data_IF_570562587725
#
_entry.id   IF_570562587725
#
_cell.length_a   1.000
_cell.length_b   1.000
_cell.length_c   1.000
_cell.angle_alpha   90.00
_cell.angle_beta   90.00
_cell.angle_gamma   90.00
#
_symmetry.space_group_name_H-M   'P 1'
#
loop_
_entity.id
_entity.type
_entity.pdbx_description
1 polymer ?
#
# COMPACT_ATOMS: atom_id res chain seq x y z
N UNK A 1 -27.29 -17.45 29.14
CA UNK A 1 -27.86 -17.00 29.95
C UNK A 1 -26.97 -15.69 30.73
N UNK A 2 -26.83 -14.27 30.22
CA UNK A 2 -26.15 -13.00 30.40
C UNK A 2 -25.61 -13.42 31.88
N UNK A 3 -24.51 -13.53 32.39
CA UNK A 3 -23.62 -13.59 33.25
C UNK A 3 -23.62 -11.93 33.95
N UNK A 4 -23.95 -11.70 35.19
CA UNK A 4 -23.87 -10.33 34.82
C UNK A 4 -23.16 -10.32 36.37
N UNK A 5 -22.08 -9.44 36.06
CA UNK A 5 -20.71 -9.70 36.77
C UNK A 5 -20.59 -8.06 37.77
N UNK A 6 -20.03 -8.02 38.66
CA UNK A 6 -19.50 -6.26 39.44
C UNK A 6 -17.83 -6.05 38.67
N UNK A 7 -17.52 -5.13 38.44
CA UNK A 7 -16.27 -4.81 38.02
C UNK A 7 -15.31 -5.63 38.41
N UNK A 8 -15.17 -5.59 39.69
CA UNK A 8 -14.27 -6.55 40.82
C UNK A 8 -14.43 -8.00 40.73
N UNK A 9 -15.52 -8.76 40.28
CA UNK A 9 -16.02 -10.00 39.88
C UNK A 9 -15.37 -10.38 38.39
N UNK A 10 -15.65 -9.31 37.32
CA UNK A 10 -15.27 -9.43 35.91
C UNK A 10 -13.81 -9.27 36.19
N UNK A 11 -13.16 -8.45 36.87
CA UNK A 11 -11.47 -8.49 36.86
C UNK A 11 -11.10 -10.30 37.43
N UNK A 12 -11.61 -10.43 38.54
CA UNK A 12 -11.00 -11.73 39.34
C UNK A 12 -11.19 -12.78 38.25
N UNK A 13 -12.76 -12.31 37.29
CA UNK A 13 -12.83 -13.99 35.81
C UNK A 13 -12.17 -14.03 34.88
N UNK A 14 -11.23 -12.74 34.56
CA UNK A 14 -10.16 -12.72 34.04
C UNK A 14 -8.82 -12.61 34.27
N UNK A 15 -8.37 -12.47 35.21
CA UNK A 15 -7.56 -12.75 35.94
C UNK A 15 -6.55 -11.38 35.55
N UNK A 16 -7.22 -10.43 35.48
CA UNK A 16 -6.63 -8.83 35.34
C UNK A 16 -6.99 -7.81 36.55
N UNK A 17 -6.19 -6.90 36.34
CA UNK A 17 -6.09 -6.27 37.89
C UNK A 17 -6.98 -4.86 37.31
N UNK A 18 -7.67 -4.73 38.61
CA UNK A 18 -8.03 -3.89 38.88
C UNK A 18 -8.14 -2.93 37.47
N UNK A 19 -6.57 -1.96 37.78
CA UNK A 19 -6.74 -0.86 37.28
C UNK A 19 -7.10 -1.01 35.94
N UNK A 20 -6.63 -2.27 34.72
CA UNK A 20 -7.24 -2.73 33.14
C UNK A 20 -8.73 -2.79 33.05
N UNK A 21 -9.50 -3.35 34.08
CA UNK A 21 -10.91 -3.05 34.18
C UNK A 21 -11.33 -1.50 34.07
N UNK A 22 -10.88 -0.51 34.42
CA UNK A 22 -10.98 1.07 34.74
C UNK A 22 -10.77 1.57 33.52
N UNK A 23 -9.39 1.49 32.70
CA UNK A 23 -8.99 1.73 31.54
C UNK A 23 -10.09 1.06 30.41
N UNK A 24 -10.31 -0.16 30.82
CA UNK A 24 -11.58 -0.92 29.81
C UNK A 24 -12.92 0.04 29.68
N UNK A 25 -13.38 0.72 30.77
CA UNK A 25 -14.50 1.47 31.12
C UNK A 25 -13.93 2.41 30.31
N UNK A 26 -13.09 3.20 30.82
CA UNK A 26 -12.81 4.78 29.72
C UNK A 26 -12.44 4.75 28.71
N UNK A 27 -12.26 3.19 28.04
CA UNK A 27 -12.31 2.92 27.12
C UNK A 27 -13.42 2.57 26.29
N UNK A 28 -14.63 2.60 26.73
CA UNK A 28 -16.04 2.40 26.30
C UNK A 28 -15.86 1.04 26.10
N UNK A 29 -14.91 -0.12 26.68
CA UNK A 29 -15.33 -1.51 26.21
C UNK A 29 -16.06 -2.45 27.03
N UNK A 30 -16.26 -1.90 27.93
CA UNK A 30 -17.37 -2.79 29.03
C UNK A 30 -18.71 -2.67 28.51
N UNK A 31 -19.62 -3.86 28.25
CA UNK A 31 -21.34 -3.86 28.07
C UNK A 31 -21.58 -3.84 29.24
N UNK A 32 -22.79 -2.73 30.11
CA UNK A 32 -23.13 -3.13 31.19
C UNK A 32 -24.40 -3.04 30.55
N UNK A 33 -24.89 -3.95 31.78
CA UNK A 33 -26.35 -4.48 31.53
C UNK A 33 -26.96 -4.20 33.44
N UNK A 34 -28.56 -4.04 33.22
CA UNK A 34 -29.37 -3.36 34.36
C UNK A 34 -29.65 -5.07 34.78
N UNK A 35 -29.30 -5.63 35.84
CA UNK A 35 -29.76 -6.68 36.49
C UNK A 35 -31.02 -6.87 37.81
N UNK A 36 -32.45 -5.67 36.77
CA UNK A 36 -33.35 -5.33 37.56
C UNK A 36 -33.59 -4.66 38.51
N UNK A 37 -32.15 -4.30 39.39
CA UNK A 37 -32.58 -3.95 40.71
C UNK A 37 -31.59 -2.62 40.45
N UNK A 38 -31.35 -1.93 39.75
CA UNK A 38 -31.12 -0.26 38.96
C UNK A 38 -29.20 -0.58 39.42
N UNK A 39 -28.91 -1.58 39.59
CA UNK A 39 -27.36 -1.65 39.58
C UNK A 39 -26.63 -1.71 37.91
N UNK A 40 -26.20 -0.86 37.54
CA UNK A 40 -25.27 -1.16 36.67
C UNK A 40 -24.06 -2.19 36.59
N UNK A 41 -24.38 -3.53 36.26
CA UNK A 41 -23.21 -4.91 36.68
C UNK A 41 -22.88 -4.91 34.65
N UNK A 42 -21.96 -5.86 34.74
CA UNK A 42 -21.07 -5.88 33.64
C UNK A 42 -21.39 -7.19 33.14
N UNK A 43 -22.39 -7.08 31.76
CA UNK A 43 -22.48 -8.27 30.76
C UNK A 43 -21.17 -9.20 30.47
N UNK A 44 -20.54 -10.32 31.07
CA UNK A 44 -19.75 -11.18 30.96
C UNK A 44 -20.01 -11.21 28.94
N UNK A 45 -20.29 -11.80 28.85
CA UNK A 45 -20.72 -12.28 27.54
C UNK A 45 -20.47 -11.33 26.18
N UNK A 46 -21.12 -9.68 26.61
CA UNK A 46 -20.94 -9.06 25.54
C UNK A 46 -19.66 -8.36 25.62
N UNK A 47 -18.96 -8.20 26.41
CA UNK A 47 -17.85 -7.61 27.24
C UNK A 47 -16.68 -8.30 26.79
N UNK A 48 -17.02 -9.11 26.70
CA UNK A 48 -15.47 -10.61 26.25
C UNK A 48 -15.91 -10.72 24.24
N UNK A 49 -17.09 -11.01 24.21
CA UNK A 49 -16.83 -10.79 22.40
C UNK A 49 -16.71 -9.83 22.05
N UNK A 50 -16.65 -8.04 22.85
CA UNK A 50 -16.36 -6.37 22.21
C UNK A 50 -14.36 -6.77 22.44
N UNK A 51 -14.55 -7.38 23.51
CA UNK A 51 -12.22 -7.15 24.29
C UNK A 51 -12.02 -8.44 22.73
N UNK A 52 -12.41 -9.30 22.48
CA UNK A 52 -11.91 -10.43 21.74
C UNK A 52 -11.67 -9.86 20.36
N UNK A 53 -13.09 -9.19 19.95
CA UNK A 53 -13.14 -8.31 18.58
C UNK A 53 -12.01 -7.59 18.27
N UNK A 54 -11.78 -6.63 18.89
CA UNK A 54 -10.68 -5.73 19.47
C UNK A 54 -9.21 -6.45 19.07
N UNK A 55 -9.13 -7.17 20.02
CA UNK A 55 -7.94 -8.19 20.01
C UNK A 55 -7.09 -8.68 18.98
N UNK A 56 -6.79 -8.22 17.97
CA UNK A 56 -6.14 -8.84 16.88
C UNK A 56 -4.88 -9.56 17.07
N UNK A 57 -4.97 -10.62 17.03
CA UNK A 57 -3.99 -11.96 16.84
C UNK A 57 -2.82 -11.27 15.94
N UNK A 58 -2.90 -10.68 14.67
CA UNK A 58 -1.50 -10.26 14.12
C UNK A 58 -1.44 -8.93 14.39
N UNK A 59 -1.68 -8.30 15.40
CA UNK A 59 -0.93 -7.19 15.61
C UNK A 59 0.01 -7.16 16.63
N UNK A 60 1.22 -7.31 16.43
CA UNK A 60 2.67 -7.69 17.87
C UNK A 60 2.06 -6.40 18.87
N UNK A 61 2.25 -7.42 19.75
CA UNK A 61 2.18 -7.04 21.40
C UNK A 61 2.94 -5.61 21.85
N UNK A 62 2.08 -4.37 21.74
CA UNK A 62 2.63 -3.33 22.26
C UNK A 62 3.30 -3.17 24.25
N UNK A 63 4.52 -3.52 23.69
CA UNK A 63 5.39 -3.41 25.05
C UNK A 63 5.12 -2.25 25.72
N UNK A 64 4.21 -1.64 26.33
CA UNK A 64 4.25 -0.27 27.20
C UNK A 64 4.08 -0.88 28.48
N UNK A 65 4.77 -1.09 29.41
CA UNK A 65 4.44 -1.35 30.60
C UNK A 65 5.75 -2.70 31.12
N UNK A 66 6.32 -2.78 31.33
CA UNK A 66 7.69 -3.67 32.12
C UNK A 66 8.19 -2.67 33.09
N UNK A 67 7.91 -2.40 33.97
CA UNK A 67 8.30 -1.79 35.07
C UNK A 67 7.29 -1.79 36.47
N UNK A 68 7.44 -2.54 37.46
CA UNK A 68 8.87 -2.16 38.48
C UNK A 68 8.48 -4.03 39.18
N UNK A 69 8.75 -4.50 39.48
CA UNK A 69 9.80 -4.47 40.46
C UNK A 69 9.63 -5.09 41.83
N UNK A 70 10.42 -6.45 41.91
CA UNK A 70 10.93 -6.82 43.35
C UNK A 70 12.40 -8.04 43.66
N UNK A 71 13.08 -7.29 43.44
CA UNK A 71 14.74 -7.91 44.12
C UNK A 71 15.43 -9.11 44.52
N UNK A 72 16.36 -9.36 45.02
CA UNK A 72 17.19 -9.57 44.08
C UNK A 72 18.09 -10.98 44.41
N UNK A 73 18.71 -11.72 43.22
CA UNK A 73 19.58 -12.50 43.08
C UNK A 73 20.19 -12.87 42.43
N UNK A 74 21.81 -12.65 42.40
CA UNK A 74 22.85 -12.77 41.59
C UNK A 74 22.62 -14.43 42.11
N UNK A 75 22.79 -15.27 40.70
CA UNK A 75 23.93 -16.39 40.80
C UNK A 75 24.65 -16.32 39.31
N UNK A 76 25.54 -16.29 38.92
CA UNK A 76 26.70 -17.61 38.49
C UNK A 76 26.71 -17.38 37.38
N UNK A 77 27.99 -17.09 36.96
CA UNK A 77 28.37 -17.16 35.47
C UNK A 77 27.52 -18.35 34.62
N UNK A 78 27.14 -17.63 33.85
CA UNK A 78 26.27 -18.21 32.61
C UNK A 78 26.67 -17.63 31.32
N UNK A 79 27.34 -18.03 30.68
CA UNK A 79 27.94 -18.18 29.50
C UNK A 79 27.08 -17.45 28.16
N UNK A 80 27.78 -16.39 27.77
CA UNK A 80 26.85 -15.39 26.84
C UNK A 80 26.46 -16.69 26.36
N UNK A 81 25.16 -16.43 26.04
CA UNK A 81 24.14 -17.42 24.82
C UNK A 81 24.30 -16.53 23.52
N UNK A 82 25.37 -17.23 22.85
CA UNK A 82 25.99 -16.47 21.36
C UNK A 82 24.69 -16.39 20.59
N UNK A 83 23.79 -17.76 20.66
CA UNK A 83 22.61 -18.18 19.91
C UNK A 83 21.61 -16.58 20.27
N UNK A 84 21.45 -16.51 21.75
CA UNK A 84 20.75 -15.08 22.12
C UNK A 84 20.68 -13.68 21.28
N UNK A 85 22.06 -13.56 20.94
CA UNK A 85 22.73 -12.04 20.20
C UNK A 85 22.36 -12.19 18.36
N UNK A 86 22.50 -13.65 18.51
CA UNK A 86 22.57 -13.56 16.72
C UNK A 86 21.16 -13.53 16.61
N UNK A 87 20.24 -14.19 17.19
CA UNK A 87 18.37 -13.95 17.58
C UNK A 87 18.10 -12.93 17.44
N UNK A 88 18.83 -11.97 17.98
CA UNK A 88 18.22 -10.75 18.19
C UNK A 88 18.39 -9.99 17.20
N UNK A 89 19.89 -10.15 16.71
CA UNK A 89 20.29 -9.59 15.85
C UNK A 89 19.38 -9.99 14.28
N UNK A 90 19.17 -11.30 13.85
CA UNK A 90 18.18 -11.73 13.13
C UNK A 90 16.78 -10.98 12.94
N UNK A 91 15.85 -10.91 14.44
CA UNK A 91 14.60 -9.75 14.36
C UNK A 91 14.88 -8.47 14.20
N UNK A 92 15.92 -7.87 14.80
CA UNK A 92 16.33 -6.73 14.55
C UNK A 92 16.05 -6.55 12.88
N UNK A 93 16.76 -7.45 12.24
CA UNK A 93 17.47 -7.18 10.29
C UNK A 93 15.96 -7.80 9.93
N UNK A 94 14.57 -8.32 10.49
CA UNK A 94 13.54 -8.49 9.92
C UNK A 94 12.50 -8.12 10.05
N UNK A 95 13.03 -6.60 11.12
CA UNK A 95 12.10 -5.54 11.63
C UNK A 95 12.17 -4.31 10.88
N UNK A 96 13.66 -4.26 10.54
CA UNK A 96 14.21 -3.25 9.56
C UNK A 96 13.62 -3.52 7.92
N UNK A 97 13.45 -4.71 7.72
CA UNK A 97 13.56 -5.32 6.04
C UNK A 97 11.36 -5.36 6.50
N UNK A 98 10.88 -4.85 7.41
CA UNK A 98 9.08 -5.16 7.13
C UNK A 98 8.89 -3.64 7.39
N UNK A 99 9.83 -3.09 7.71
CA UNK A 99 9.43 -1.21 7.79
C UNK A 99 9.80 -0.84 6.79
N UNK A 100 10.81 -0.90 6.10
CA UNK A 100 11.14 -0.82 4.66
C UNK A 100 9.74 -0.70 3.64
N UNK A 101 9.56 -2.13 3.60
CA UNK A 101 8.28 -2.78 3.06
C UNK A 101 6.70 -1.76 2.85
N UNK A 102 6.88 -1.37 4.80
CA UNK A 102 5.75 -0.47 5.29
C UNK A 102 6.04 0.64 4.55
N UNK A 103 7.21 1.10 4.79
CA UNK A 103 7.59 2.69 3.54
C UNK A 103 6.87 2.69 2.24
N UNK A 104 7.52 1.59 1.37
CA UNK A 104 7.34 1.26 0.60
C UNK A 104 5.61 1.31 -0.08
N UNK A 105 4.56 0.75 0.46
CA UNK A 105 3.77 0.51 0.47
C UNK A 105 2.67 1.64 1.01
N UNK A 106 3.43 2.87 1.83
CA UNK A 106 2.63 3.87 1.87
C UNK A 106 3.19 4.95 1.03
N UNK A 107 4.22 4.75 0.34
CA UNK A 107 4.82 5.52 -1.03
C UNK A 107 3.94 5.17 -2.06
N UNK A 108 3.88 4.41 -2.21
CA UNK A 108 3.12 3.82 -3.36
C UNK A 108 1.76 4.28 -3.28
N UNK A 109 0.49 3.80 -1.88
CA UNK A 109 -0.38 4.42 -1.70
C UNK A 109 -0.49 5.91 -1.75
N UNK A 110 0.56 6.73 -1.29
CA UNK A 110 0.46 7.99 -1.46
C UNK A 110 0.64 8.20 -2.77
N UNK A 111 1.22 7.78 -3.69
CA UNK A 111 1.50 8.04 -5.53
C UNK A 111 0.32 7.63 -5.95
N UNK A 112 -0.28 6.48 -5.90
CA UNK A 112 -1.60 5.90 -6.57
C UNK A 112 -2.97 7.24 -5.72
N UNK A 113 -3.32 7.41 -4.65
CA UNK A 113 -3.47 8.84 -4.32
C UNK A 113 -3.54 9.84 -4.98
N UNK A 114 -2.14 10.63 -5.50
CA UNK A 114 -1.39 11.97 -5.69
C UNK A 114 -1.79 11.67 -7.68
N UNK A 115 -2.62 10.21 -7.88
CA UNK A 115 -2.33 10.00 -9.58
C UNK A 115 -0.93 10.00 -10.12
N UNK A 116 -0.30 10.01 -9.79
CA UNK A 116 0.97 9.55 -10.23
C UNK A 116 1.22 8.55 -10.89
N UNK A 117 0.90 7.52 -10.46
CA UNK A 117 1.00 5.54 -10.78
C UNK A 117 -0.57 5.30 -11.91
N UNK A 118 0.06 4.41 -12.64
CA UNK A 118 -1.29 4.12 -14.24
C UNK A 118 -1.17 2.65 -13.43
N UNK A 119 -2.31 2.23 -13.80
CA UNK A 119 -1.97 0.49 -14.07
C UNK A 119 -1.48 0.01 -15.11
N UNK A 120 -0.60 -1.16 -14.70
CA UNK A 120 0.54 -1.59 -15.62
C UNK A 120 -0.06 -2.05 -17.00
N UNK A 121 -0.63 -2.40 -17.04
CA UNK A 121 -2.04 -3.17 -18.37
C UNK A 121 -2.21 -1.98 -19.17
N UNK A 122 -2.65 -0.41 -18.62
CA UNK A 122 -2.48 0.64 -19.48
C UNK A 122 -1.22 1.39 -19.83
N UNK A 123 -0.48 1.41 -18.75
CA UNK A 123 1.02 1.86 -19.71
C UNK A 123 0.95 1.12 -20.95
N UNK A 124 1.13 -0.09 -20.44
CA UNK A 124 1.56 -1.22 -21.73
C UNK A 124 1.27 -1.47 -22.84
N UNK A 125 -0.44 -0.77 -22.70
CA UNK A 125 -1.43 -0.28 -23.94
C UNK A 125 -1.17 0.93 -24.58
N UNK A 126 -1.12 1.62 -24.13
CA UNK A 126 -0.58 3.24 -24.27
C UNK A 126 0.84 3.22 -25.23
N UNK A 127 1.49 2.46 -24.36
CA UNK A 127 3.27 2.62 -24.71
C UNK A 127 3.38 1.73 -26.20
N UNK A 128 2.49 0.98 -26.40
CA UNK A 128 2.12 0.23 -27.71
C UNK A 128 0.96 0.95 -28.48
N UNK A 129 0.40 1.71 -28.42
CA UNK A 129 -0.51 2.74 -29.59
C UNK A 129 0.55 3.84 -29.74
N UNK A 130 1.39 4.05 -28.82
CA UNK A 130 2.02 5.36 -29.24
C UNK A 130 3.45 4.51 -30.23
N UNK A 131 4.02 3.39 -30.24
CA UNK A 131 4.98 2.76 -30.95
C UNK A 131 4.25 2.47 -32.79
N UNK A 132 2.86 2.47 -32.75
CA UNK A 132 2.36 2.39 -33.68
C UNK A 132 1.90 3.78 -34.40
N UNK A 133 1.77 4.69 -33.94
CA UNK A 133 1.55 5.92 -33.70
C UNK A 133 3.21 6.74 -34.82
N UNK A 134 3.96 6.32 -34.40
CA UNK A 134 5.38 6.31 -33.86
C UNK A 134 5.82 6.04 -35.77
N UNK A 135 5.71 4.89 -35.79
CA UNK A 135 5.95 3.97 -37.10
C UNK A 135 4.88 4.52 -38.38
N UNK A 136 3.97 4.79 -38.52
CA UNK A 136 3.09 5.17 -39.16
C UNK A 136 3.30 6.62 -39.50
N UNK A 137 3.45 7.50 -38.56
CA UNK A 137 4.26 8.60 -38.88
C UNK A 137 5.38 8.81 -39.62
N UNK A 138 6.53 8.36 -38.94
CA UNK A 138 7.77 8.07 -39.70
C UNK A 138 7.70 7.87 -41.23
N UNK A 139 6.67 6.78 -41.55
CA UNK A 139 6.33 5.87 -42.84
C UNK A 139 5.48 7.14 -43.49
N UNK A 140 4.62 7.62 -43.13
CA UNK A 140 4.07 8.81 -43.75
C UNK A 140 5.43 9.95 -44.36
N UNK A 141 5.95 10.74 -43.80
CA UNK A 141 7.03 11.44 -43.49
C UNK A 141 8.26 10.81 -45.08
N UNK A 142 8.37 9.36 -44.54
CA UNK A 142 9.46 8.79 -45.97
C UNK A 142 8.46 8.99 -47.48
N UNK A 143 7.58 8.34 -47.18
CA UNK A 143 6.74 7.86 -48.78
C UNK A 143 6.44 9.52 -49.05
N UNK A 144 6.52 10.56 -48.34
CA UNK A 144 5.83 11.81 -48.85
C UNK A 144 7.59 12.73 -49.40
N UNK A 145 8.73 11.84 -49.08
CA UNK A 145 9.66 12.50 -49.44
C UNK A 145 10.47 11.20 -50.67
N UNK A 146 9.52 10.19 -51.13
CA UNK A 146 9.87 9.08 -51.96
C UNK A 146 10.50 9.72 -53.24
N UNK A 147 9.68 10.36 -53.58
CA UNK A 147 10.54 10.90 -55.56
C UNK A 147 11.37 11.70 -55.11
N UNK A 148 11.91 12.15 -54.00
CA UNK A 148 13.01 13.06 -54.25
C UNK A 148 14.18 12.45 -53.86
N UNK A 149 13.55 11.14 -52.88
CA UNK A 149 14.87 10.12 -52.23
C UNK A 149 15.56 9.62 -53.59
N UNK A 150 14.67 9.12 -54.14
CA UNK A 150 14.92 8.11 -55.34
C UNK A 150 15.71 9.08 -56.88
N UNK A 151 15.14 10.74 -56.91
CA UNK A 151 15.94 11.47 -57.20
C UNK A 151 17.72 11.68 -56.96
N UNK A 152 18.09 11.75 -56.00
CA UNK A 152 19.34 11.30 -55.74
C UNK A 152 20.12 10.94 -55.67
N UNK A 153 21.60 11.10 -55.75
CA UNK A 153 22.57 10.25 -55.82
C UNK A 153 23.66 10.39 -55.03
N UNK A 154 23.70 11.58 -54.38
CA UNK A 154 24.65 12.00 -53.42
C UNK A 154 24.55 11.49 -51.99
N UNK A 155 25.18 10.68 -51.03
CA UNK A 155 24.95 10.06 -49.73
C UNK A 155 24.65 10.65 -48.91
N UNK A 156 25.25 12.28 -48.93
CA UNK A 156 24.96 12.89 -47.78
C UNK A 156 23.83 13.85 -47.61
N UNK A 157 23.43 14.04 -49.17
CA UNK A 157 22.09 14.79 -49.66
C UNK A 157 21.31 13.50 -48.81
N UNK A 158 21.14 12.33 -49.13
CA UNK A 158 19.97 10.74 -48.94
C UNK A 158 20.21 11.00 -47.42
N UNK A 159 21.07 11.05 -46.73
CA UNK A 159 20.89 10.91 -45.12
C UNK A 159 20.40 12.43 -44.54
N UNK A 160 20.51 13.49 -44.95
CA UNK A 160 20.19 14.68 -44.61
C UNK A 160 18.41 14.89 -44.97
N UNK A 161 18.14 14.31 -46.12
CA UNK A 161 16.86 14.25 -46.37
C UNK A 161 15.95 12.86 -45.05
N UNK A 162 16.96 11.97 -45.01
CA UNK A 162 15.97 10.83 -44.13
C UNK A 162 16.06 11.35 -42.93
N UNK A 163 17.39 12.17 -41.97
CA UNK A 163 17.31 12.97 -40.60
C UNK A 163 16.29 14.09 -40.51
N UNK A 164 15.87 14.92 -41.69
CA UNK A 164 15.25 15.74 -41.61
C UNK A 164 13.65 15.08 -41.48
N UNK A 165 13.34 13.99 -42.38
CA UNK A 165 11.97 13.12 -42.05
C UNK A 165 11.50 12.76 -41.12
N UNK A 166 12.87 11.99 -40.77
CA UNK A 166 12.77 11.49 -38.93
C UNK A 166 12.46 12.49 -37.64
N UNK A 167 12.97 13.75 -38.11
CA UNK A 167 13.38 15.09 -36.68
C UNK A 167 11.38 15.12 -36.65
N UNK A 168 11.32 15.50 -37.81
CA UNK A 168 9.83 16.15 -38.57
C UNK A 168 8.98 15.57 -37.80
N UNK A 169 8.89 13.97 -38.42
CA UNK A 169 7.92 12.51 -37.35
C UNK A 169 8.05 13.08 -36.38
N UNK A 170 9.01 13.05 -35.87
CA UNK A 170 9.21 12.86 -33.77
C UNK A 170 8.57 14.13 -33.86
N UNK A 171 9.11 15.60 -34.18
CA UNK A 171 8.41 16.71 -33.56
C UNK A 171 6.84 16.75 -33.70
N UNK A 172 6.12 16.04 -34.85
CA UNK A 172 5.20 15.85 -34.42
C UNK A 172 4.35 15.44 -34.06
N UNK A 173 5.21 14.22 -33.56
CA UNK A 173 4.59 13.04 -32.74
C UNK A 173 4.43 13.62 -31.48
N UNK A 174 5.88 14.30 -30.70
CA UNK A 174 5.70 15.03 -29.53
C UNK A 174 4.76 16.07 -29.40
N UNK A 175 4.55 16.69 -30.27
CA UNK A 175 3.13 17.74 -30.53
C UNK A 175 1.97 17.11 -30.15
N UNK A 176 1.99 15.66 -31.02
CA UNK A 176 0.38 14.85 -30.46
C UNK A 176 0.21 14.82 -29.34
N UNK A 177 1.41 13.93 -28.76
CA UNK A 177 1.49 13.54 -27.18
C UNK A 177 1.22 14.80 -26.16
N UNK A 178 1.71 15.88 -26.57
CA UNK A 178 1.68 17.02 -25.79
C UNK A 178 -0.30 17.73 -25.54
N UNK A 179 -0.51 17.35 -26.93
CA UNK A 179 -2.11 17.71 -27.72
C UNK A 179 -2.90 16.89 -26.75
N UNK A 180 -2.50 16.03 -26.34
CA UNK A 180 -3.20 14.37 -25.74
C UNK A 180 -4.14 13.63 -26.99
N UNK A 181 -3.60 13.88 -28.08
CA UNK A 181 -3.84 12.72 -28.90
C UNK A 181 -3.78 11.02 -28.59
N UNK A 182 -2.83 11.13 -27.47
CA UNK A 182 -2.61 9.95 -26.66
C UNK A 182 -3.92 9.57 -25.82
N UNK A 183 -4.79 10.24 -25.35
CA UNK A 183 -6.02 10.18 -24.62
C UNK A 183 -7.09 9.79 -25.16
N UNK A 184 -6.95 9.44 -26.47
CA UNK A 184 -8.29 8.48 -26.73
C UNK A 184 -8.42 7.21 -26.22
N UNK A 185 -8.80 7.48 -24.86
CA UNK A 185 -9.11 5.44 -24.24
C UNK A 185 -10.64 6.15 -23.71
N UNK A 186 -11.62 5.46 -24.11
CA UNK A 186 -12.97 4.88 -23.90
C UNK A 186 -14.14 5.80 -23.94
N UNK A 187 -14.77 6.53 -24.36
CA UNK A 187 -16.00 7.18 -24.87
C UNK A 187 -16.68 6.58 -25.87
N UNK A 188 -16.10 6.53 -27.06
CA UNK A 188 -16.18 6.05 -28.10
C UNK A 188 -16.91 4.68 -28.55
N UNK A 189 -16.57 3.53 -27.64
CA UNK A 189 -17.10 2.30 -27.48
C UNK A 189 -18.19 1.87 -27.24
N UNK A 190 -18.90 2.70 -26.25
CA UNK A 190 -19.68 2.53 -25.39
C UNK A 190 -21.31 3.19 -26.59
N UNK A 191 -21.32 4.17 -27.04
CA UNK A 191 -21.84 4.58 -28.55
C UNK A 191 -22.12 3.42 -29.35
N UNK A 192 -21.70 2.92 -30.20
CA UNK A 192 -21.74 1.88 -31.17
C UNK A 192 -22.77 0.90 -31.12
N UNK A 193 -23.12 0.59 -29.67
CA UNK A 193 -23.70 -0.98 -29.80
C UNK A 193 -25.24 -0.99 -29.19
N UNK A 194 -25.47 0.79 -29.22
CA UNK A 194 -27.04 1.13 -28.76
C UNK A 194 -28.13 1.71 -30.32
N UNK A 195 -27.30 1.86 -31.23
CA UNK A 195 -28.09 2.66 -32.30
C UNK A 195 -28.25 1.41 -33.54
#
# INVERSE_FOLDING_TARGET
MATLLTQTAFAKHRGVGKSAVSNWKKAGLLVFADDGTGALLVDVTRTEAKLNARLDPTRGRPTAGMQDGSVPELPIDGEADEGSALQQRNLARVRADVAEEDLVGKRMKNAELARELVPAMDAERRLGQLGRMARERVQSELRARAERLAAEREPRAIMALLDEATDKAFHALAAAILNGAADVSEDEEVIAEAA
#
